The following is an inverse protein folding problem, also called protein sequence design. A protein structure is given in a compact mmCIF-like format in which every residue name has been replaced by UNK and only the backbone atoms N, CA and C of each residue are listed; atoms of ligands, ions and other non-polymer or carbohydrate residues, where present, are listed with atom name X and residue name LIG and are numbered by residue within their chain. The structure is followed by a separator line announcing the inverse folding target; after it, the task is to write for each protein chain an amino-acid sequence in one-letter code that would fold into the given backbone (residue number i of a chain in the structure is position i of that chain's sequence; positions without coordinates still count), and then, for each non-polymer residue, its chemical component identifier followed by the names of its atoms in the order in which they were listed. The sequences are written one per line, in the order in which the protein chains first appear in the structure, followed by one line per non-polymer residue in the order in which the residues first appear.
data_IF_963151467862
#
_entry.id   IF_963151467862
#
_cell.length_a   1.000
_cell.length_b   1.000
_cell.length_c   1.000
_cell.angle_alpha   90.00
_cell.angle_beta   90.00
_cell.angle_gamma   90.00
#
_symmetry.space_group_name_H-M   'P 1'
#
loop_
_entity.id
_entity.type
_entity.pdbx_description
1 polymer ?
#
# COMPACT_ATOMS: atom_id res chain seq x y z
N UNK A 1 -19.71 -12.21 37.63
CA UNK A 1 -18.53 -12.61 36.05
C UNK A 1 -19.05 -11.68 34.61
N UNK A 2 -20.42 -11.14 35.07
CA UNK A 2 -20.73 -10.38 33.66
C UNK A 2 -19.89 -8.87 33.43
N UNK A 3 -19.89 -8.09 34.73
CA UNK A 3 -19.38 -7.29 34.94
C UNK A 3 -18.09 -6.67 33.99
N UNK A 4 -16.89 -7.91 34.26
CA UNK A 4 -16.05 -7.93 34.10
C UNK A 4 -15.34 -8.13 32.77
N UNK A 5 -16.50 -8.57 32.22
CA UNK A 5 -16.54 -8.71 30.31
C UNK A 5 -17.06 -7.44 29.99
N UNK A 6 -17.76 -6.54 30.02
CA UNK A 6 -18.19 -5.43 30.00
C UNK A 6 -17.09 -4.34 30.17
N UNK A 7 -16.74 -4.37 30.90
CA UNK A 7 -15.26 -3.59 31.49
C UNK A 7 -13.84 -3.69 30.33
N UNK A 8 -13.59 -5.65 30.37
CA UNK A 8 -12.70 -5.80 29.14
C UNK A 8 -13.35 -5.07 27.80
N UNK A 9 -14.23 -5.57 27.36
CA UNK A 9 -15.19 -5.21 25.98
C UNK A 9 -14.46 -3.33 25.89
N UNK A 10 -15.06 -2.53 26.77
CA UNK A 10 -14.93 -1.12 26.71
C UNK A 10 -13.26 -0.44 26.66
N UNK A 11 -12.74 -1.78 27.12
CA UNK A 11 -10.87 -1.35 27.27
C UNK A 11 -10.39 -1.41 26.16
N UNK A 12 -10.82 -2.77 25.31
CA UNK A 12 -10.44 -2.98 23.94
C UNK A 12 -10.86 -2.39 22.98
N UNK A 13 -11.80 -1.91 23.10
CA UNK A 13 -12.69 -0.48 22.43
C UNK A 13 -11.60 0.18 22.20
N UNK A 14 -11.44 1.05 23.41
CA UNK A 14 -10.70 2.17 23.56
C UNK A 14 -9.54 1.69 22.72
N UNK A 15 -8.27 0.62 22.98
CA UNK A 15 -7.49 0.86 22.71
C UNK A 15 -6.74 0.08 20.85
N UNK A 16 -8.04 0.09 20.34
CA UNK A 16 -8.21 0.19 19.01
C UNK A 16 -8.70 1.58 18.63
N UNK A 17 -9.18 2.71 19.12
CA UNK A 17 -9.84 3.77 18.67
C UNK A 17 -8.77 4.87 19.07
N UNK A 18 -8.01 4.41 20.05
CA UNK A 18 -6.13 5.35 20.38
C UNK A 18 -4.98 4.59 19.65
N UNK A 19 -5.02 3.91 18.42
CA UNK A 19 -4.15 4.14 17.38
C UNK A 19 -4.18 4.82 16.74
N UNK A 20 -3.20 6.07 16.90
CA UNK A 20 -3.17 6.85 15.81
C UNK A 20 -2.85 6.80 14.40
N UNK A 21 -4.25 7.19 14.23
CA UNK A 21 -4.12 6.73 12.33
C UNK A 21 -3.05 7.42 11.67
N UNK A 22 -2.15 6.86 11.04
CA UNK A 22 -0.69 7.14 10.26
C UNK A 22 -1.66 8.70 9.76
N UNK A 23 -1.69 9.28 10.43
CA UNK A 23 -2.36 11.08 9.59
C UNK A 23 -0.97 11.62 8.75
N UNK A 24 -1.59 12.63 7.72
CA UNK A 24 -0.19 13.21 6.87
C UNK A 24 -0.20 14.07 7.99
N UNK A 25 1.53 14.15 7.67
CA UNK A 25 2.06 14.53 9.10
C UNK A 25 2.34 16.20 7.88
N UNK A 26 2.13 17.80 8.77
CA UNK A 26 2.45 18.84 8.87
C UNK A 26 3.93 18.79 8.04
N UNK A 27 4.30 19.39 7.39
CA UNK A 27 5.59 19.38 7.07
C UNK A 27 6.57 17.82 6.35
N UNK A 28 5.57 17.43 5.52
CA UNK A 28 6.05 16.34 4.47
C UNK A 28 5.88 16.55 3.18
N UNK A 29 6.47 15.52 2.37
CA UNK A 29 6.05 15.85 0.46
C UNK A 29 6.54 14.60 0.24
N UNK A 30 6.17 14.56 -1.13
CA UNK A 30 6.35 13.21 -2.03
C UNK A 30 8.21 13.66 -2.79
N UNK A 31 8.81 13.08 -2.26
CA UNK A 31 10.09 13.01 -2.81
C UNK A 31 9.69 11.64 -3.93
N UNK A 32 10.09 12.41 -5.26
CA UNK A 32 9.77 11.68 -6.90
C UNK A 32 10.43 10.82 -7.01
N UNK A 33 11.08 9.66 -7.29
CA UNK A 33 12.30 9.36 -8.16
C UNK A 33 11.47 8.45 -10.07
N UNK A 34 11.51 8.90 -10.87
CA UNK A 34 11.22 8.37 -12.07
C UNK A 34 12.05 7.20 -12.23
N UNK A 35 10.77 6.29 -12.77
CA UNK A 35 11.05 5.00 -13.14
C UNK A 35 11.54 5.13 -14.51
N UNK A 36 12.83 4.14 -15.29
CA UNK A 36 13.46 4.08 -16.26
C UNK A 36 12.27 4.36 -17.56
N UNK A 37 13.25 4.77 -18.55
CA UNK A 37 12.24 5.16 -19.80
C UNK A 37 11.65 3.58 -20.06
N UNK A 38 10.25 3.28 -20.53
CA UNK A 38 9.55 1.90 -20.89
C UNK A 38 8.94 1.71 -19.32
N UNK A 39 8.97 1.76 -18.52
CA UNK A 39 8.84 1.23 -17.53
C UNK A 39 7.84 2.39 -16.05
N UNK A 40 7.39 2.20 -15.66
CA UNK A 40 6.18 2.78 -14.56
C UNK A 40 6.19 2.03 -13.22
N UNK A 41 5.75 3.37 -12.21
CA UNK A 41 5.89 2.72 -10.38
C UNK A 41 4.27 1.48 -10.93
N UNK A 42 4.89 0.22 -10.09
CA UNK A 42 3.34 -0.41 -10.23
C UNK A 42 3.64 -1.27 -8.70
N UNK A 43 2.67 -1.45 -8.16
CA UNK A 43 2.42 -2.34 -6.85
C UNK A 43 2.41 -3.89 -7.99
N UNK A 44 2.93 -4.77 -7.80
CA UNK A 44 3.34 -6.28 -7.40
C UNK A 44 3.11 -6.91 -6.25
N UNK A 45 2.00 -8.55 -7.16
CA UNK A 45 1.83 -8.82 -5.85
C UNK A 45 2.76 -9.98 -5.45
N UNK A 46 3.20 -9.91 -4.27
CA UNK A 46 3.86 -11.31 -3.54
C UNK A 46 3.75 -11.98 -4.20
N UNK A 47 5.11 -13.67 -3.87
CA UNK A 47 4.73 -14.93 -4.52
C UNK A 47 5.50 -15.71 -3.36
N UNK A 48 5.98 -15.00 -2.19
CA UNK A 48 6.61 -15.53 -1.19
C UNK A 48 6.02 -15.55 0.32
N UNK A 49 5.40 -14.50 0.49
CA UNK A 49 4.67 -14.07 1.46
C UNK A 49 3.17 -13.45 1.01
N UNK A 50 2.37 -12.88 2.44
CA UNK A 50 1.55 -11.82 1.88
C UNK A 50 1.63 -10.06 1.72
N UNK A 51 0.98 -9.43 0.84
CA UNK A 51 1.55 -8.17 0.60
C UNK A 51 1.64 -8.18 -0.69
N UNK A 52 2.44 -7.17 -1.02
CA UNK A 52 2.64 -6.51 -2.31
C UNK A 52 4.51 -5.83 -2.00
N UNK A 53 4.75 -5.57 -3.10
CA UNK A 53 6.40 -4.88 -3.60
C UNK A 53 5.79 -3.47 -4.65
N UNK A 54 6.15 -2.43 -4.47
CA UNK A 54 6.08 -1.34 -5.54
C UNK A 54 7.45 -0.86 -5.85
N UNK A 55 7.47 -1.16 -7.62
CA UNK A 55 8.65 -1.58 -8.27
C UNK A 55 8.22 -0.27 -9.41
N UNK A 56 9.78 0.02 -10.06
CA UNK A 56 9.07 0.56 -11.63
C UNK A 56 9.65 -1.45 -12.38
N UNK A 57 8.64 -1.02 -13.33
CA UNK A 57 8.01 -1.96 -14.41
C UNK A 57 7.18 -2.15 -14.91
N UNK A 58 6.77 -3.14 -16.07
CA UNK A 58 6.12 -3.05 -17.09
C UNK A 58 4.69 -3.21 -17.08
N UNK A 59 3.53 -3.05 -17.48
CA UNK A 59 2.31 -3.59 -17.41
C UNK A 59 2.13 -4.74 -17.59
N UNK A 60 2.96 -5.19 -19.14
CA UNK A 60 3.25 -6.68 -19.38
C UNK A 60 3.89 -7.70 -18.28
N UNK A 61 4.91 -7.13 -17.43
CA UNK A 61 5.40 -8.21 -16.72
C UNK A 61 4.28 -8.04 -14.96
N UNK A 62 3.92 -7.08 -14.89
CA UNK A 62 2.52 -7.05 -14.22
C UNK A 62 1.33 -7.76 -14.34
N UNK A 63 1.13 -8.05 -15.97
CA UNK A 63 -0.43 -8.40 -15.99
C UNK A 63 0.39 -10.06 -16.24
N UNK A 64 1.94 -10.57 -16.67
CA UNK A 64 2.36 -11.58 -15.63
C UNK A 64 2.47 -12.45 -14.49
N UNK A 65 2.97 -11.62 -13.48
CA UNK A 65 2.60 -11.87 -12.54
C UNK A 65 1.21 -12.23 -11.94
N UNK A 66 0.37 -11.43 -12.46
CA UNK A 66 -1.06 -11.50 -11.81
C UNK A 66 -1.67 -12.62 -12.40
N UNK A 67 -1.09 -13.20 -13.66
CA UNK A 67 -1.86 -14.63 -14.24
C UNK A 67 -0.78 -15.63 -13.97
N UNK A 68 0.44 -15.49 -13.23
CA UNK A 68 1.35 -16.61 -12.41
C UNK A 68 0.48 -16.78 -11.07
N UNK A 69 -0.18 -15.68 -10.64
CA UNK A 69 -1.17 -15.70 -9.19
C UNK A 69 -2.16 -16.62 -9.42
N UNK A 70 -2.98 -16.40 -10.41
CA UNK A 70 -4.33 -17.02 -10.91
C UNK A 70 -3.84 -18.52 -11.04
N UNK A 71 -2.99 -18.90 -12.22
CA UNK A 71 -2.83 -20.11 -12.51
C UNK A 71 -1.91 -21.07 -11.06
N UNK A 72 -1.70 -20.55 -9.75
CA UNK A 72 -0.75 -20.94 -9.00
C UNK A 72 -2.29 -21.96 -7.97
N UNK A 73 -3.50 -21.26 -7.82
CA UNK A 73 -4.27 -21.60 -7.49
C UNK A 73 -4.09 -21.39 -5.74
N UNK A 74 -3.47 -20.70 -5.36
CA UNK A 74 -2.75 -20.07 -4.18
C UNK A 74 -4.03 -18.89 -3.78
N UNK A 75 -4.94 -18.88 -2.50
CA UNK A 75 -5.76 -17.92 -2.42
C UNK A 75 -4.90 -17.09 -1.48
N UNK A 76 -3.78 -16.77 -0.94
CA UNK A 76 -3.08 -16.29 -0.45
C UNK A 76 -2.09 -15.01 -1.63
N UNK A 77 -1.72 -15.77 -2.55
CA UNK A 77 -0.94 -14.69 -4.22
C UNK A 77 -2.36 -14.11 -4.94
N UNK A 78 -3.40 -15.06 -4.66
CA UNK A 78 -4.85 -13.97 -5.47
C UNK A 78 -5.28 -13.05 -4.63
N UNK A 79 -5.05 -13.07 -3.14
CA UNK A 79 -5.57 -11.94 -2.11
C UNK A 79 -3.99 -10.66 -2.53
N UNK A 80 -3.00 -11.12 -2.34
CA UNK A 80 -2.09 -9.61 -2.98
C UNK A 80 -1.99 -9.04 -3.56
N UNK A 81 -2.94 -10.13 -5.43
CA UNK A 81 -2.93 -9.30 -6.53
C UNK A 81 -4.29 -8.43 -6.44
N UNK A 82 -5.24 -8.41 -5.51
CA UNK A 82 -6.61 -7.60 -5.03
C UNK A 82 -5.78 -6.66 -4.36
N UNK A 83 -4.81 -6.80 -3.28
CA UNK A 83 -4.25 -5.75 -2.47
C UNK A 83 -3.48 -4.89 -3.43
N UNK A 84 -2.84 -5.36 -4.10
CA UNK A 84 -1.69 -4.57 -5.53
C UNK A 84 -2.64 -3.88 -6.48
N UNK A 85 -3.94 -4.02 -6.52
CA UNK A 85 -4.74 -3.35 -7.28
C UNK A 85 -5.35 -2.45 -6.59
N UNK A 86 -5.70 -2.63 -5.27
CA UNK A 86 -6.46 -1.36 -4.44
C UNK A 86 -5.46 -0.57 -4.34
N UNK A 87 -4.34 -0.85 -4.12
CA UNK A 87 -3.27 -0.01 -3.81
C UNK A 87 -3.06 1.41 -5.28
N UNK A 88 -2.72 0.37 -6.18
CA UNK A 88 -2.62 1.35 -7.42
C UNK A 88 -3.73 2.19 -7.45
N UNK A 89 -4.93 1.77 -6.89
CA UNK A 89 -6.19 2.63 -7.55
C UNK A 89 -6.60 3.67 -6.50
N UNK A 90 -5.99 3.99 -5.49
CA UNK A 90 -5.65 4.48 -4.10
C UNK A 90 -4.61 5.39 -4.76
N UNK A 91 -3.57 5.12 -5.29
CA UNK A 91 -1.89 5.91 -5.74
C UNK A 91 -2.46 6.79 -7.34
N UNK A 92 -3.79 6.48 -7.85
CA UNK A 92 -4.40 6.95 -9.06
C UNK A 92 -4.32 8.54 -8.88
N UNK A 93 -4.91 8.82 -8.06
CA UNK A 93 -4.98 10.51 -7.79
C UNK A 93 -3.17 11.20 -6.90
N UNK A 94 -2.47 10.18 -6.55
CA UNK A 94 -1.54 11.10 -6.00
C UNK A 94 -0.71 11.89 -7.25
N UNK A 95 -0.06 13.12 -6.20
CA UNK A 95 0.56 14.24 -6.64
C UNK A 95 1.53 14.43 -5.91
N UNK A 96 2.53 15.32 -6.23
CA UNK A 96 4.03 15.90 -5.40
C UNK A 96 3.60 16.45 -4.59
N UNK A 97 2.60 17.09 -4.41
CA UNK A 97 1.70 18.03 -3.35
C UNK A 97 0.86 17.13 -2.45
N UNK A 98 0.22 16.19 -2.93
CA UNK A 98 -0.48 15.28 -2.16
C UNK A 98 -0.15 14.73 -0.71
N UNK A 99 -1.19 15.24 0.32
CA UNK A 99 -0.36 15.13 1.94
C UNK A 99 0.17 13.80 1.93
N UNK A 100 0.80 13.23 2.94
CA UNK A 100 1.37 12.10 2.90
C UNK A 100 2.03 11.61 4.35
N UNK A 101 1.96 10.70 4.35
CA UNK A 101 2.68 10.03 5.92
C UNK A 101 4.01 9.50 5.74
N UNK A 102 5.30 9.89 6.47
CA UNK A 102 6.49 9.39 6.56
C UNK A 102 6.89 8.59 6.28
N UNK A 103 7.67 8.23 5.30
CA UNK A 103 8.07 7.30 4.64
C UNK A 103 7.14 6.01 4.13
N UNK A 104 5.84 6.76 3.91
CA UNK A 104 5.10 5.83 2.93
C UNK A 104 5.76 5.68 1.74
N UNK A 105 4.83 4.74 0.95
CA UNK A 105 5.47 4.68 -0.79
C UNK A 105 4.43 4.48 -1.43
N UNK A 106 4.61 5.10 -2.85
CA UNK A 106 3.25 5.47 -3.67
C UNK A 106 3.92 5.90 -5.10
N UNK A 107 2.57 5.22 -6.29
CA UNK A 107 2.99 5.34 -7.18
C UNK A 107 2.82 6.73 -7.70
N UNK A 108 3.04 7.72 -7.70
CA UNK A 108 3.02 9.07 -7.49
C UNK A 108 2.99 9.20 -9.49
N UNK A 109 1.48 9.18 -9.82
CA UNK A 109 1.49 8.80 -11.53
C UNK A 109 2.74 7.75 -12.14
N UNK A 110 3.16 7.97 -12.93
CA UNK A 110 4.29 6.99 -13.25
C UNK A 110 5.36 6.61 -12.43
N UNK A 111 6.02 6.98 -11.49
CA UNK A 111 6.96 7.23 -10.77
C UNK A 111 6.91 6.66 -9.03
N UNK A 112 8.35 6.63 -8.75
CA UNK A 112 8.29 6.26 -7.23
C UNK A 112 7.61 6.79 -5.95
N UNK A 113 7.15 7.82 -5.81
CA UNK A 113 6.89 8.39 -4.71
C UNK A 113 7.43 7.75 -3.63
N UNK A 114 8.27 8.73 -2.86
CA UNK A 114 8.84 8.16 -1.32
C UNK A 114 8.38 10.09 -0.26
N UNK A 115 7.34 9.59 0.97
CA UNK A 115 7.18 11.18 1.54
C UNK A 115 8.50 11.04 2.48
N UNK A 116 8.58 11.91 2.43
CA UNK A 116 9.78 12.64 3.65
C UNK A 116 9.47 13.80 4.48
N UNK A 117 10.08 14.26 5.33
CA UNK A 117 9.62 15.47 6.09
C UNK A 117 10.90 16.37 4.77
N UNK A 118 9.73 17.76 5.19
CA UNK A 118 10.78 18.98 4.42
C UNK A 118 11.93 19.42 4.74
#
# INVERSE_FOLDING_TARGET
MGRFFVALAIMLGFAVLSAPLAHAAPGTRWEITPCASGTKALWLPRVDKFGTDLSCTTEEARSAAVKAARDSGSLTRMANVAIAFSQQLADKSLTAASPCVLGAKGAVGEAIGTCVAV
#
